data_IF_957541850239
#
_entry.id   IF_957541850239
#
_cell.length_a   1.000
_cell.length_b   1.000
_cell.length_c   1.000
_cell.angle_alpha   90.00
_cell.angle_beta   90.00
_cell.angle_gamma   90.00
#
_symmetry.space_group_name_H-M   'P 1'
#
loop_
_entity.id
_entity.type
_entity.pdbx_description
1 polymer ?
#
# COMPACT_ATOMS: atom_id res chain seq x y z
N UNK A 1 -23.06 36.82 -0.07
CA UNK A 1 -22.58 36.50 0.59
C UNK A 1 -22.54 35.56 1.85
N UNK A 2 -21.36 35.28 2.26
CA UNK A 2 -21.41 34.36 3.39
C UNK A 2 -19.95 34.90 4.38
N UNK A 3 -21.05 34.85 5.90
CA UNK A 3 -20.37 35.16 7.23
C UNK A 3 -20.32 33.65 7.95
N UNK A 4 -18.67 33.81 9.01
CA UNK A 4 -18.31 32.96 9.21
C UNK A 4 -18.00 33.31 10.76
N UNK A 5 -18.95 32.69 12.11
CA UNK A 5 -18.25 32.81 13.34
C UNK A 5 -17.68 31.76 13.85
N UNK A 6 -16.23 31.24 13.78
CA UNK A 6 -16.02 30.49 14.60
C UNK A 6 -15.81 30.95 15.89
N UNK A 7 -15.79 29.99 17.04
CA UNK A 7 -15.59 29.83 18.63
C UNK A 7 -14.54 29.03 18.88
N UNK A 8 -13.40 29.05 19.62
CA UNK A 8 -12.81 28.09 19.76
C UNK A 8 -13.09 27.55 21.28
N UNK A 9 -13.19 26.39 21.89
CA UNK A 9 -12.81 25.73 23.05
C UNK A 9 -11.76 24.85 23.20
N UNK A 10 -10.87 25.30 23.98
CA UNK A 10 -9.93 24.20 25.04
C UNK A 10 -10.61 23.91 25.95
N UNK A 11 -11.21 22.95 25.80
CA UNK A 11 -11.98 21.72 26.81
C UNK A 11 -10.44 21.28 27.81
N UNK A 12 -9.62 20.35 27.54
CA UNK A 12 -8.59 19.90 27.99
C UNK A 12 -7.08 19.39 27.07
N UNK A 13 -5.87 19.62 27.86
CA UNK A 13 -5.00 19.25 27.30
C UNK A 13 -4.96 18.41 25.87
N UNK A 14 -5.73 17.36 26.32
CA UNK A 14 -5.95 16.14 25.35
C UNK A 14 -7.12 16.35 24.41
N UNK A 15 -7.64 17.33 24.53
CA UNK A 15 -8.80 17.68 23.17
C UNK A 15 -9.47 19.11 23.67
N UNK A 16 -10.17 19.72 22.32
CA UNK A 16 -10.71 20.72 21.53
C UNK A 16 -11.84 20.84 20.98
N UNK A 17 -12.74 21.67 20.58
CA UNK A 17 -13.91 22.12 20.00
C UNK A 17 -13.79 23.46 19.51
N UNK A 18 -14.15 23.09 18.07
CA UNK A 18 -14.21 24.21 17.17
C UNK A 18 -15.63 24.07 16.98
N UNK A 19 -16.71 25.36 17.84
CA UNK A 19 -18.10 25.57 17.03
C UNK A 19 -18.05 26.80 16.46
N UNK A 20 -18.51 26.83 15.09
CA UNK A 20 -18.88 27.43 13.93
C UNK A 20 -20.08 27.88 13.35
N UNK A 21 -20.87 29.05 13.41
CA UNK A 21 -21.81 29.57 12.71
C UNK A 21 -21.89 30.02 11.26
N UNK A 22 -21.93 29.95 10.33
CA UNK A 22 -22.14 30.38 9.04
C UNK A 22 -23.55 30.31 8.39
N UNK A 23 -23.48 31.75 8.22
CA UNK A 23 -24.88 32.57 7.20
C UNK A 23 -24.09 32.31 5.92
N UNK A 24 -24.92 31.97 4.89
CA UNK A 24 -25.07 31.43 3.53
C UNK A 24 -26.36 32.85 3.17
N UNK A 25 -26.20 34.02 2.40
CA UNK A 25 -26.94 34.86 2.04
C UNK A 25 -27.86 34.00 1.30
N UNK A 26 -27.68 32.80 0.24
CA UNK A 26 -28.48 32.43 -0.54
C UNK A 26 -28.99 30.81 0.41
N UNK A 27 -28.25 30.17 1.34
CA UNK A 27 -28.89 29.18 1.81
C UNK A 27 -29.09 28.88 3.25
N UNK A 28 -29.06 30.29 3.98
CA UNK A 28 -29.33 30.39 5.40
C UNK A 28 -27.91 29.59 6.22
N UNK A 29 -28.21 29.33 7.55
CA UNK A 29 -27.08 29.01 8.55
C UNK A 29 -26.90 27.68 8.70
N UNK A 30 -25.81 27.41 8.54
CA UNK A 30 -25.03 26.20 8.89
C UNK A 30 -24.34 26.17 9.87
N UNK A 31 -24.22 25.50 10.60
CA UNK A 31 -23.51 24.75 11.97
C UNK A 31 -22.78 24.10 11.70
N UNK A 32 -21.44 24.48 12.43
CA UNK A 32 -20.36 23.70 12.08
C UNK A 32 -19.83 23.40 13.24
N UNK A 33 -19.33 22.05 13.82
CA UNK A 33 -18.72 21.53 14.51
C UNK A 33 -17.44 20.83 14.17
N UNK A 34 -15.96 21.24 14.43
CA UNK A 34 -14.86 20.14 14.86
C UNK A 34 -14.51 19.52 15.97
N UNK A 35 -14.93 18.38 16.53
CA UNK A 35 -14.04 17.57 17.68
C UNK A 35 -12.15 17.07 17.56
N UNK A 36 -11.18 17.03 18.56
CA UNK A 36 -10.58 16.69 18.03
C UNK A 36 -9.75 16.32 19.54
N UNK A 37 -9.98 14.96 19.69
CA UNK A 37 -9.29 14.50 21.42
C UNK A 37 -7.77 13.51 20.58
N UNK A 38 -6.91 13.85 21.61
CA UNK A 38 -5.84 12.13 21.49
C UNK A 38 -6.59 11.64 22.60
N UNK A 39 -6.63 10.24 21.88
CA UNK A 39 -7.09 9.28 22.55
C UNK A 39 -5.98 8.42 23.23
N UNK A 40 -4.48 8.18 23.08
CA UNK A 40 -3.66 7.35 23.70
C UNK A 40 -2.39 8.23 23.20
N UNK A 41 -1.15 8.71 23.72
CA UNK A 41 -0.24 8.75 23.61
C UNK A 41 0.75 7.77 22.76
N UNK A 42 1.70 8.04 22.36
CA UNK A 42 2.24 7.21 20.99
C UNK A 42 3.23 6.08 22.05
N UNK A 43 2.92 4.71 21.16
CA UNK A 43 3.77 3.69 22.28
C UNK A 43 5.05 3.56 21.89
N UNK A 44 5.46 4.13 20.86
CA UNK A 44 6.95 3.77 20.49
C UNK A 44 7.21 5.09 20.00
N UNK A 45 8.50 5.57 19.96
CA UNK A 45 8.96 7.13 19.50
C UNK A 45 8.71 7.14 18.47
N UNK A 46 8.72 6.35 17.18
CA UNK A 46 8.44 6.37 16.06
C UNK A 46 7.01 6.94 15.45
N UNK A 47 6.28 6.43 16.64
CA UNK A 47 4.51 6.12 16.48
C UNK A 47 3.49 7.75 16.61
N UNK A 48 2.36 7.84 15.87
CA UNK A 48 2.01 9.40 16.42
C UNK A 48 1.16 8.94 17.77
N UNK A 49 0.75 10.10 17.51
CA UNK A 49 -0.22 9.63 19.20
C UNK A 49 -1.65 9.50 18.37
N UNK A 50 -2.49 8.52 19.55
CA UNK A 50 -3.66 7.74 18.77
C UNK A 50 -4.56 9.18 18.67
N UNK A 51 -5.38 9.13 17.66
CA UNK A 51 -6.43 10.53 17.96
C UNK A 51 -7.59 10.03 17.13
N UNK A 52 -8.62 10.81 17.74
CA UNK A 52 -9.99 10.90 17.23
C UNK A 52 -10.38 12.26 16.38
N UNK A 53 -10.66 12.53 15.46
CA UNK A 53 -11.03 13.26 14.99
C UNK A 53 -12.70 13.14 14.08
N UNK A 54 -13.79 14.79 14.62
CA UNK A 54 -14.97 13.86 13.99
C UNK A 54 -15.20 15.89 13.95
N UNK A 55 -15.71 16.32 12.16
CA UNK A 55 -16.25 17.06 11.62
C UNK A 55 -17.52 16.92 11.60
N UNK A 56 -18.37 17.85 11.50
CA UNK A 56 -19.63 17.73 11.26
C UNK A 56 -20.12 19.26 10.94
N UNK A 57 -20.97 19.01 10.03
CA UNK A 57 -21.98 20.11 9.08
C UNK A 57 -23.27 20.22 9.07
N UNK A 58 -24.05 20.96 9.50
CA UNK A 58 -25.40 20.80 9.09
C UNK A 58 -25.70 22.32 8.88
N UNK A 59 -26.96 21.72 7.76
CA UNK A 59 -27.91 23.24 7.39
C UNK A 59 -29.06 22.51 7.62
N UNK A 60 -30.16 22.84 8.46
CA UNK A 60 -30.83 22.27 8.64
C UNK A 60 -32.53 23.03 7.80
N UNK A 61 -32.67 24.00 7.16
CA UNK A 61 -33.71 24.36 5.80
C UNK A 61 -32.41 25.38 5.06
N UNK A 62 -32.05 24.33 3.76
CA UNK A 62 -31.46 25.45 2.26
C UNK A 62 -32.61 25.60 1.92
N UNK A 63 -32.61 26.95 1.93
CA UNK A 63 -33.36 27.91 1.33
C UNK A 63 -33.66 27.96 -0.26
N UNK A 64 -32.87 27.07 -0.75
CA UNK A 64 -33.18 26.91 -2.52
C UNK A 64 -33.57 25.66 -2.71
N UNK A 65 -33.28 24.64 -1.91
CA UNK A 65 -33.36 23.23 -2.01
C UNK A 65 -35.26 22.85 -1.34
N UNK A 66 -34.84 22.98 0.39
CA UNK A 66 -35.79 23.03 1.33
C UNK A 66 -35.69 21.14 1.56
N UNK A 67 -34.03 21.38 1.27
CA UNK A 67 -33.47 20.19 2.35
C UNK A 67 -32.90 19.77 2.97
N UNK A 68 -32.58 19.10 4.23
CA UNK A 68 -31.39 18.69 5.03
C UNK A 68 -30.33 18.49 4.70
N UNK A 69 -29.31 19.27 4.76
CA UNK A 69 -28.05 19.16 3.98
C UNK A 69 -26.75 19.09 4.90
N UNK A 70 -26.23 17.87 5.25
CA UNK A 70 -25.09 17.96 6.05
C UNK A 70 -23.73 17.17 5.56
N UNK A 71 -22.71 17.13 6.73
CA UNK A 71 -21.09 16.59 6.09
C UNK A 71 -21.33 15.84 7.71
N UNK A 72 -20.14 14.59 7.49
CA UNK A 72 -20.26 13.74 8.90
C UNK A 72 -18.61 12.97 8.45
N UNK A 73 -17.77 13.86 9.18
CA UNK A 73 -15.89 13.15 8.95
C UNK A 73 -15.67 12.73 9.81
N UNK A 74 -15.38 11.79 10.02
CA UNK A 74 -14.80 11.05 11.20
C UNK A 74 -13.53 10.35 11.11
N UNK A 75 -12.25 10.26 11.87
CA UNK A 75 -11.32 9.79 11.27
C UNK A 75 -10.78 8.91 13.48
N UNK A 76 -10.01 7.73 13.02
CA UNK A 76 -9.75 7.41 14.73
C UNK A 76 -8.44 6.59 14.10
N UNK A 77 -7.70 7.06 14.47
CA UNK A 77 -6.25 6.44 14.72
C UNK A 77 -5.54 5.70 15.68
N UNK A 78 -5.69 4.36 15.97
CA UNK A 78 -5.46 4.34 17.07
C UNK A 78 -4.39 2.79 17.51
N UNK A 79 -3.64 3.56 18.05
CA UNK A 79 -2.39 1.77 18.67
C UNK A 79 -2.91 1.48 19.58
N UNK A 80 -3.20 -0.13 19.41
CA UNK A 80 -4.28 -0.68 20.90
C UNK A 80 -2.72 -1.35 21.07
N UNK A 81 -1.79 -1.71 20.41
CA UNK A 81 -0.25 -2.02 21.21
C UNK A 81 0.65 -2.04 20.13
N UNK A 82 1.98 -1.69 20.69
CA UNK A 82 3.31 -1.99 19.85
C UNK A 82 3.43 -2.56 18.08
N UNK A 83 1.80 -3.93 18.04
CA UNK A 83 1.84 -4.14 17.18
C UNK A 83 0.55 -4.29 16.39
N UNK A 84 -0.36 -3.44 16.98
CA UNK A 84 -1.84 -3.98 16.54
C UNK A 84 -2.35 -2.33 16.45
N UNK A 85 -2.82 -1.91 15.64
CA UNK A 85 -2.82 -0.49 14.73
C UNK A 85 -4.53 -0.56 14.32
N UNK A 86 -5.46 0.36 14.57
CA UNK A 86 -6.81 0.47 13.94
C UNK A 86 -6.67 1.52 13.22
N UNK A 87 -7.31 1.74 12.40
CA UNK A 87 -7.59 2.87 11.31
C UNK A 87 -9.04 2.83 10.90
N UNK A 88 -10.13 3.75 10.98
CA UNK A 88 -11.01 4.07 10.85
C UNK A 88 -11.55 5.18 10.07
N UNK A 89 -12.34 5.18 8.67
CA UNK A 89 -12.54 6.70 8.31
C UNK A 89 -13.92 6.11 7.96
N UNK A 90 -14.99 7.27 8.43
CA UNK A 90 -15.84 7.23 8.37
C UNK A 90 -16.34 8.93 7.43
N UNK A 91 -16.32 9.41 6.18
CA UNK A 91 -16.88 9.81 5.10
C UNK A 91 -18.23 10.14 4.79
N UNK A 92 -19.26 11.28 5.15
CA UNK A 92 -20.61 10.73 4.45
C UNK A 92 -21.39 12.55 4.49
N UNK A 93 -22.04 12.64 3.31
CA UNK A 93 -22.63 13.80 2.92
C UNK A 93 -24.41 13.21 2.71
N UNK A 94 -24.85 14.30 3.15
CA UNK A 94 -26.70 14.14 2.93
C UNK A 94 -26.99 13.95 1.33
N UNK A 95 -26.44 14.93 -0.01
CA UNK A 95 -26.71 14.16 -1.17
C UNK A 95 -25.35 14.66 -2.07
N UNK A 96 -25.33 13.90 -3.19
CA UNK A 96 -24.18 14.12 -4.40
C UNK A 96 -23.49 15.57 -4.49
N UNK A 97 -24.79 16.70 -4.58
CA UNK A 97 -24.27 18.00 -4.81
C UNK A 97 -23.92 18.70 -3.60
N UNK A 98 -23.95 18.02 -2.45
CA UNK A 98 -23.40 19.19 -1.17
C UNK A 98 -22.30 19.86 -1.00
N UNK A 99 -21.16 19.10 -1.82
CA UNK A 99 -19.93 20.15 -2.26
C UNK A 99 -19.73 21.18 -2.85
N UNK A 100 -20.57 21.22 -4.34
CA UNK A 100 -21.04 21.84 -5.68
C UNK A 100 -21.57 23.20 -4.54
N UNK A 101 -22.64 22.42 -4.23
CA UNK A 101 -23.72 23.31 -3.80
C UNK A 101 -24.06 24.38 -2.47
N UNK A 102 -22.90 23.49 -1.30
CA UNK A 102 -22.99 23.91 -0.07
C UNK A 102 -21.57 24.27 1.04
N UNK A 103 -20.86 23.64 0.43
CA UNK A 103 -19.26 23.43 0.90
C UNK A 103 -18.64 24.45 -0.06
N UNK A 104 -18.45 24.37 -1.47
CA UNK A 104 -17.94 24.99 -2.28
C UNK A 104 -16.28 24.29 -2.35
N UNK A 105 -16.23 23.54 -1.66
CA UNK A 105 -14.96 22.67 -1.67
C UNK A 105 -15.29 21.50 -2.27
N UNK A 106 -13.97 20.62 -2.92
CA UNK A 106 -13.94 18.90 -2.85
C UNK A 106 -14.52 18.89 -4.22
N UNK A 107 -15.23 19.47 -5.26
CA UNK A 107 -15.84 19.53 -6.28
C UNK A 107 -15.40 18.26 -7.33
N UNK A 108 -13.81 17.97 -7.40
CA UNK A 108 -13.54 17.17 -7.84
C UNK A 108 -13.22 15.68 -7.50
N UNK A 109 -13.60 15.51 -6.35
CA UNK A 109 -14.43 14.29 -5.36
C UNK A 109 -14.94 13.69 -6.19
N UNK A 110 -14.91 12.57 -6.63
CA UNK A 110 -16.35 11.37 -7.36
C UNK A 110 -16.64 10.48 -5.82
N UNK A 111 -16.15 10.16 -5.34
CA UNK A 111 -16.40 9.25 -4.63
C UNK A 111 -15.86 9.56 -2.84
N UNK A 112 -16.78 9.32 -1.95
CA UNK A 112 -16.12 9.33 -0.70
C UNK A 112 -16.26 7.85 0.11
N UNK A 113 -15.04 7.56 0.59
CA UNK A 113 -14.70 6.11 1.09
C UNK A 113 -14.69 6.40 2.67
N UNK A 114 -15.57 5.09 2.90
CA UNK A 114 -15.29 4.75 4.39
C UNK A 114 -14.79 3.87 4.47
N UNK A 115 -14.02 3.46 5.44
CA UNK A 115 -13.30 2.19 5.85
C UNK A 115 -13.33 1.61 7.05
N UNK A 116 -12.63 0.60 7.80
CA UNK A 116 -12.10 0.26 8.59
C UNK A 116 -11.54 -0.98 8.77
N UNK A 117 -9.82 -0.76 9.21
CA UNK A 117 -8.37 -1.37 9.43
C UNK A 117 -8.37 -1.73 10.14
N UNK A 118 -8.55 -2.72 10.54
CA UNK A 118 -7.29 -3.28 11.75
C UNK A 118 -6.13 -4.31 11.49
N UNK A 119 -4.77 -3.87 11.37
CA UNK A 119 -3.40 -4.37 11.76
C UNK A 119 -2.68 -4.85 12.35
N UNK A 120 -2.37 -6.43 12.00
CA UNK A 120 -1.47 -6.94 13.14
C UNK A 120 -0.06 -6.93 12.27
N UNK A 121 1.19 -5.87 12.75
CA UNK A 121 2.22 -6.55 12.33
C UNK A 121 3.38 -7.19 13.92
N UNK A 122 4.15 -8.43 13.22
CA UNK A 122 4.89 -8.22 14.82
C UNK A 122 6.22 -8.85 13.82
N UNK A 123 7.43 -8.05 14.02
CA UNK A 123 8.83 -7.96 12.67
C UNK A 123 9.41 -9.56 13.45
N UNK A 124 9.91 -9.53 14.98
CA UNK A 124 10.38 -10.17 15.44
C UNK A 124 9.88 -11.78 15.10
N UNK A 125 8.78 -11.76 14.71
CA UNK A 125 7.97 -13.56 13.98
C UNK A 125 7.80 -12.98 12.44
N UNK A 126 7.93 -12.08 12.06
CA UNK A 126 7.79 -12.21 10.34
C UNK A 126 5.85 -12.59 10.20
N UNK A 127 5.22 -12.03 10.83
CA UNK A 127 3.61 -12.43 10.93
C UNK A 127 3.34 -10.98 10.76
N UNK A 128 1.97 -11.01 9.37
CA UNK A 128 1.48 -9.40 8.90
C UNK A 128 0.22 -10.58 9.44
N UNK A 129 -0.89 -9.70 9.59
CA UNK A 129 -2.34 -9.89 9.21
C UNK A 129 -2.89 -8.66 9.16
N UNK A 130 -4.15 -8.35 8.30
CA UNK A 130 -5.11 -7.05 8.42
C UNK A 130 -6.56 -7.74 7.97
N UNK A 131 -7.48 -7.05 8.46
CA UNK A 131 -8.84 -7.22 8.04
C UNK A 131 -9.28 -5.32 7.74
N UNK A 132 -9.54 -5.45 6.59
CA UNK A 132 -10.36 -4.10 5.87
C UNK A 132 -12.15 -4.38 5.71
N UNK A 133 -12.68 -3.41 5.46
CA UNK A 133 -14.08 -3.37 5.20
C UNK A 133 -13.89 -1.51 4.52
N UNK A 134 -14.75 -1.35 3.49
CA UNK A 134 -14.86 -0.44 2.89
C UNK A 134 -16.28 -0.52 2.31
N UNK A 135 -16.78 0.68 2.01
CA UNK A 135 -17.73 1.43 1.90
C UNK A 135 -17.81 2.79 1.06
N UNK A 136 -18.47 3.15 0.41
CA UNK A 136 -18.49 4.35 -0.64
C UNK A 136 -19.86 5.14 -0.74
N UNK A 137 -19.54 6.29 -0.77
CA UNK A 137 -21.11 7.19 -1.73
C UNK A 137 -20.47 8.28 -2.84
N UNK A 138 -21.02 7.67 -3.67
CA UNK A 138 -21.07 8.35 -5.00
C UNK A 138 -21.36 10.07 -4.53
N UNK A 139 -20.65 11.02 -4.99
CA UNK A 139 -20.49 12.18 -4.71
C UNK A 139 -20.08 13.28 -6.33
N UNK A 140 -20.97 14.39 -6.70
CA UNK A 140 -20.75 15.14 -7.77
C UNK A 140 -21.04 14.54 -8.93
N UNK A 141 -20.35 14.93 -9.84
CA UNK A 141 -20.34 13.59 -11.19
C UNK A 141 -19.36 12.53 -11.01
N UNK A 142 -19.12 11.49 -9.95
CA UNK A 142 -18.76 10.19 -9.73
C UNK A 142 -19.81 9.57 -10.46
N UNK A 143 -19.20 7.87 -10.52
CA UNK A 143 -19.73 7.24 -10.58
C UNK A 143 -19.11 5.92 -9.51
N UNK A 144 -20.31 4.66 -9.35
CA UNK A 144 -20.33 3.66 -8.38
C UNK A 144 -18.89 2.60 -8.99
N UNK A 145 -17.88 2.49 -7.88
CA UNK A 145 -16.47 1.76 -8.16
C UNK A 145 -16.71 0.72 -6.94
N UNK A 146 -15.97 -0.48 -7.47
CA UNK A 146 -16.05 -1.60 -6.56
C UNK A 146 -15.79 -1.28 -4.65
N UNK A 147 -15.97 -1.89 -3.95
CA UNK A 147 -15.77 -2.00 -2.71
C UNK A 147 -15.42 -3.40 -2.15
N UNK A 148 -14.57 -3.51 -1.18
CA UNK A 148 -14.12 -4.55 -0.29
C UNK A 148 -14.87 -4.61 0.87
N UNK A 149 -16.08 -5.16 0.44
CA UNK A 149 -17.07 -5.60 1.50
C UNK A 149 -16.55 -6.24 2.90
N UNK A 150 -15.63 -6.94 2.68
CA UNK A 150 -14.57 -7.51 3.66
C UNK A 150 -13.72 -8.09 2.71
N UNK A 151 -12.52 -7.85 3.39
CA UNK A 151 -10.65 -8.23 3.03
C UNK A 151 -10.45 -8.55 4.43
N UNK A 152 -9.78 -9.86 4.24
CA UNK A 152 -9.13 -10.53 5.40
C UNK A 152 -7.18 -10.81 4.48
N UNK A 153 -6.29 -10.46 5.24
CA UNK A 153 -4.93 -10.79 4.87
C UNK A 153 -4.04 -11.35 5.87
N UNK A 154 -3.12 -12.43 5.33
CA UNK A 154 -2.05 -13.22 6.35
C UNK A 154 -0.74 -13.14 5.67
N UNK A 155 0.14 -12.73 5.85
CA UNK A 155 1.10 -12.92 5.39
C UNK A 155 2.64 -13.42 6.81
N UNK A 156 3.38 -14.59 6.12
CA UNK A 156 4.09 -15.34 7.38
C UNK A 156 5.43 -15.51 6.44
N UNK A 157 6.56 -15.13 7.08
CA UNK A 157 7.86 -15.52 6.19
C UNK A 157 8.79 -16.31 7.14
N UNK A 158 9.12 -17.60 6.92
CA UNK A 158 9.54 -18.78 7.71
C UNK A 158 10.99 -17.88 7.21
N UNK A 159 12.00 -18.33 8.30
CA UNK A 159 13.69 -17.70 7.78
C UNK A 159 14.47 -19.02 8.53
N UNK A 160 15.04 -19.73 7.64
CA UNK A 160 16.08 -20.57 8.06
C UNK A 160 18.01 -20.54 7.12
N UNK A 161 18.70 -20.56 8.23
CA UNK A 161 20.05 -20.19 8.29
C UNK A 161 20.48 -19.17 9.35
N UNK A 162 19.47 -18.01 9.78
CA UNK A 162 19.96 -17.10 10.87
C UNK A 162 20.74 -17.91 11.84
N UNK A 163 22.48 -18.03 12.00
CA UNK A 163 22.71 -17.56 13.92
C UNK A 163 23.67 -16.61 13.72
N UNK A 164 23.56 -16.03 14.78
CA UNK A 164 24.17 -14.67 15.29
C UNK A 164 25.67 -13.83 14.60
N UNK A 165 26.32 -15.05 13.92
CA UNK A 165 27.63 -14.48 13.17
C UNK A 165 26.97 -15.07 11.71
N UNK A 166 27.19 -13.75 10.82
CA UNK A 166 26.42 -13.77 9.54
C UNK A 166 27.83 -14.35 8.23
N UNK A 167 28.99 -14.53 9.10
CA UNK A 167 30.40 -14.89 8.36
C UNK A 167 30.57 -16.28 8.51
N UNK A 168 30.65 -17.47 8.00
CA UNK A 168 31.63 -18.70 8.54
C UNK A 168 32.49 -18.86 7.71
N UNK A 169 33.42 -19.42 8.23
CA UNK A 169 34.57 -19.82 7.89
C UNK A 169 34.70 -20.66 6.88
N UNK A 170 34.87 -20.62 5.55
CA UNK A 170 35.38 -21.55 4.49
C UNK A 170 36.14 -21.25 4.01
N UNK A 171 37.01 -23.29 3.80
CA UNK A 171 38.07 -23.41 3.08
C UNK A 171 37.87 -23.35 1.56
N UNK A 172 38.79 -22.85 0.83
CA UNK A 172 38.86 -22.45 -0.73
C UNK A 172 39.57 -23.88 -1.27
N UNK A 173 39.40 -23.86 -2.26
CA UNK A 173 39.99 -24.86 -3.21
C UNK A 173 41.57 -25.33 -2.94
N UNK A 174 42.04 -23.50 -2.67
CA UNK A 174 43.47 -23.37 -2.25
C UNK A 174 43.66 -23.73 -0.85
N UNK A 175 43.12 -24.43 -0.19
CA UNK A 175 43.30 -24.65 1.54
C UNK A 175 43.00 -22.65 2.46
N UNK A 176 43.05 -21.91 1.67
CA UNK A 176 42.77 -20.95 2.64
C UNK A 176 41.54 -20.68 3.02
N UNK A 177 41.34 -19.92 4.30
CA UNK A 177 40.67 -19.74 5.14
C UNK A 177 39.68 -18.27 4.82
N UNK A 178 38.63 -18.44 4.36
CA UNK A 178 37.81 -17.25 3.89
C UNK A 178 36.83 -17.42 4.17
N UNK A 179 36.30 -15.87 4.83
CA UNK A 179 35.19 -15.36 5.45
C UNK A 179 33.86 -15.22 4.40
N UNK A 180 32.73 -16.05 4.38
CA UNK A 180 32.00 -16.24 3.69
C UNK A 180 30.70 -15.95 4.37
N UNK A 181 29.63 -15.26 3.56
CA UNK A 181 28.14 -15.03 3.94
C UNK A 181 27.52 -16.37 3.80
N UNK A 182 26.58 -16.87 4.97
CA UNK A 182 25.87 -17.95 5.59
C UNK A 182 25.00 -17.98 4.23
N UNK A 183 24.28 -18.79 3.95
CA UNK A 183 23.66 -19.27 3.08
C UNK A 183 21.91 -18.82 3.88
N UNK A 184 21.03 -18.04 3.65
CA UNK A 184 19.61 -18.16 4.36
C UNK A 184 18.71 -18.29 3.45
N UNK A 185 17.86 -18.86 3.50
CA UNK A 185 16.52 -19.11 3.35
C UNK A 185 14.93 -19.14 3.75
N UNK A 186 14.00 -18.36 2.86
CA UNK A 186 13.33 -17.56 3.29
C UNK A 186 12.22 -18.10 2.59
N UNK A 187 11.42 -18.66 3.76
CA UNK A 187 9.59 -19.39 2.61
C UNK A 187 8.51 -18.54 3.32
N UNK A 188 8.11 -17.19 2.38
CA UNK A 188 7.05 -16.71 2.52
C UNK A 188 5.84 -17.46 2.16
N UNK A 189 4.44 -17.50 2.82
CA UNK A 189 2.95 -17.79 2.79
C UNK A 189 2.29 -16.79 2.59
N UNK A 190 1.10 -16.15 2.05
CA UNK A 190 0.38 -15.14 1.94
C UNK A 190 -0.63 -15.86 1.76
N UNK A 191 -1.68 -15.41 2.02
CA UNK A 191 -2.96 -15.68 1.75
C UNK A 191 -4.25 -14.60 1.84
N UNK A 192 -4.89 -13.69 0.95
CA UNK A 192 -6.08 -12.84 0.51
C UNK A 192 -6.90 -13.78 0.25
N UNK A 193 -8.12 -12.85 1.50
CA UNK A 193 -9.53 -13.42 0.58
C UNK A 193 -10.64 -12.21 0.42
N UNK A 194 -11.19 -11.56 -0.28
CA UNK A 194 -11.67 -9.96 -0.52
C UNK A 194 -12.96 -10.73 -1.03
N UNK A 195 -14.09 -10.15 -0.23
CA UNK A 195 -15.32 -10.20 -1.05
C UNK A 195 -15.76 -8.57 -1.60
N UNK A 196 -15.88 -8.74 -3.01
CA UNK A 196 -16.04 -7.36 -4.04
C UNK A 196 -17.83 -7.12 -3.90
N UNK A 197 -17.76 -5.79 -3.75
CA UNK A 197 -19.40 -5.38 -3.92
C UNK A 197 -19.55 -4.17 -4.76
N UNK A 198 -20.37 -4.20 -5.63
CA UNK A 198 -20.60 -3.22 -6.20
C UNK A 198 -22.16 -2.21 -6.68
N UNK A 199 -22.45 -1.23 -6.83
CA UNK A 199 -23.43 -0.47 -6.62
C UNK A 199 -24.60 -0.65 -7.67
N UNK A 200 -23.60 -1.07 -8.63
CA UNK A 200 -24.56 -1.41 -9.78
C UNK A 200 -24.43 -2.93 -10.17
N UNK A 201 -26.20 -3.15 -10.00
CA UNK A 201 -26.40 -5.06 -10.22
C UNK A 201 -25.98 -5.50 -11.44
N UNK A 202 -25.84 -4.95 -12.56
CA UNK A 202 -25.09 -5.48 -13.67
C UNK A 202 -23.43 -5.44 -13.68
N UNK A 203 -22.84 -5.04 -12.35
CA UNK A 203 -21.54 -5.51 -12.49
C UNK A 203 -21.48 -7.07 -11.66
N UNK A 204 -20.11 -7.42 -11.96
CA UNK A 204 -20.07 -9.09 -11.26
C UNK A 204 -19.56 -8.66 -9.82
N UNK A 205 -20.15 -9.19 -8.88
CA UNK A 205 -19.87 -9.76 -7.64
C UNK A 205 -19.20 -10.85 -7.28
N UNK A 206 -18.22 -10.95 -6.62
CA UNK A 206 -17.98 -12.31 -5.38
C UNK A 206 -16.48 -12.28 -4.49
N UNK A 207 -16.61 -13.43 -4.34
CA UNK A 207 -15.15 -13.74 -3.56
C UNK A 207 -14.14 -13.97 -4.51
N UNK A 208 -12.81 -13.25 -4.23
CA UNK A 208 -11.47 -13.87 -4.67
C UNK A 208 -11.01 -14.07 -3.95
N UNK A 209 -10.17 -15.43 -3.90
CA UNK A 209 -9.37 -16.04 -2.61
C UNK A 209 -7.94 -16.00 -3.22
N UNK A 210 -7.04 -15.74 -2.71
CA UNK A 210 -5.41 -15.73 -3.66
C UNK A 210 -4.45 -15.97 -2.17
N UNK A 211 -3.87 -17.60 -2.78
CA UNK A 211 -2.60 -18.07 -1.52
C UNK A 211 -1.07 -17.53 -2.77
N UNK A 212 -0.06 -17.36 -2.03
CA UNK A 212 1.00 -17.19 -2.98
C UNK A 212 2.01 -17.76 -2.11
N UNK A 213 2.89 -18.95 -2.29
CA UNK A 213 3.62 -19.63 -1.79
C UNK A 213 4.84 -18.93 -2.44
N UNK A 214 6.09 -18.50 -1.60
CA UNK A 214 7.57 -18.05 -2.40
C UNK A 214 8.29 -18.48 -1.90
N UNK A 215 9.66 -19.25 -2.32
CA UNK A 215 10.63 -19.31 -1.83
C UNK A 215 11.74 -18.68 -2.22
N UNK A 216 12.75 -17.68 -1.84
CA UNK A 216 13.97 -17.57 -2.01
C UNK A 216 15.39 -17.95 -1.02
N UNK A 217 16.53 -18.04 -2.12
CA UNK A 217 17.57 -18.66 -1.24
C UNK A 217 19.01 -17.58 -1.99
N UNK A 218 19.12 -16.87 -0.57
CA UNK A 218 20.66 -16.47 -0.74
C UNK A 218 22.12 -17.53 -0.63
N UNK A 219 22.55 -17.60 -1.72
CA UNK A 219 23.82 -18.23 -1.81
C UNK A 219 24.54 -17.87 -0.86
N UNK A 220 25.62 -19.03 -0.53
CA UNK A 220 26.75 -18.24 0.34
C UNK A 220 27.59 -17.42 -0.99
N UNK A 221 28.05 -17.09 -0.52
CA UNK A 221 29.41 -16.01 -1.31
C UNK A 221 30.35 -15.30 -0.55
N UNK A 222 31.81 -15.48 -0.87
CA UNK A 222 32.56 -15.01 -0.26
C UNK A 222 32.78 -13.46 0.25
N UNK A 223 32.38 -12.56 -1.61
CA UNK A 223 32.75 -11.40 -1.30
C UNK A 223 31.84 -10.79 -2.67
N UNK A 224 31.71 -10.82 -3.47
CA UNK A 224 30.20 -10.34 -4.73
C UNK A 224 30.26 -10.88 -5.52
N UNK A 225 29.34 -10.73 -6.33
CA UNK A 225 28.12 -10.75 -5.98
C UNK A 225 26.92 -11.11 -4.66
N UNK A 226 26.11 -10.77 -4.63
CA UNK A 226 25.08 -11.93 -4.48
C UNK A 226 24.26 -12.28 -4.45
N UNK A 227 23.85 -13.55 -4.44
CA UNK A 227 22.82 -13.90 -5.76
C UNK A 227 21.89 -14.85 -5.13
N UNK A 228 20.81 -14.52 -5.33
CA UNK A 228 19.15 -14.76 -4.52
C UNK A 228 18.49 -15.19 -5.65
N UNK A 229 18.61 -16.72 -5.93
CA UNK A 229 17.16 -17.08 -7.03
C UNK A 229 15.76 -17.21 -5.98
N UNK A 230 15.10 -17.12 -6.89
CA UNK A 230 13.88 -17.51 -5.97
C UNK A 230 12.68 -17.93 -6.93
N UNK A 231 11.36 -18.81 -6.29
CA UNK A 231 10.55 -19.32 -7.12
C UNK A 231 9.14 -19.06 -6.46
N UNK A 232 8.42 -18.91 -7.46
CA UNK A 232 6.99 -18.69 -6.56
C UNK A 232 5.98 -19.70 -7.28
N UNK A 233 4.53 -19.73 -6.77
CA UNK A 233 3.48 -20.35 -7.24
C UNK A 233 2.55 -19.61 -6.30
N UNK A 234 1.37 -19.37 -7.27
CA UNK A 234 0.12 -18.55 -6.90
C UNK A 234 -1.09 -19.25 -7.13
N UNK A 235 -2.28 -19.48 -6.62
CA UNK A 235 -3.30 -20.12 -6.91
C UNK A 235 -4.33 -18.42 -6.84
N UNK A 236 -5.26 -18.41 -7.12
CA UNK A 236 -6.31 -17.33 -7.30
C UNK A 236 -7.32 -18.08 -7.80
N UNK A 237 -8.48 -18.27 -6.77
CA UNK A 237 -9.79 -18.49 -6.99
C UNK A 237 -11.19 -17.44 -6.65
N UNK A 238 -11.77 -17.50 -7.66
CA UNK A 238 -12.78 -16.57 -7.84
C UNK A 238 -14.25 -17.63 -8.17
N UNK A 239 -15.28 -17.10 -7.00
CA UNK A 239 -16.78 -17.24 -7.05
C UNK A 239 -17.53 -16.07 -6.82
N UNK A 240 -17.90 -16.27 -8.24
CA UNK A 240 -18.35 -14.66 -9.14
C UNK A 240 -19.82 -15.66 -9.15
N UNK A 241 -21.21 -14.47 -8.91
CA UNK A 241 -22.68 -14.48 -8.17
C UNK A 241 -23.34 -14.53 -9.93
N UNK A 242 -22.80 -13.32 -10.56
CA UNK A 242 -23.89 -13.33 -11.97
C UNK A 242 -22.73 -14.17 -12.99
N UNK A 243 -21.73 -14.47 -12.69
CA UNK A 243 -21.13 -15.25 -13.77
C UNK A 243 -22.02 -16.67 -13.79
N UNK A 244 -21.82 -17.85 -14.87
CA UNK A 244 -22.20 -19.17 -15.08
C UNK A 244 -20.99 -19.60 -15.02
N UNK A 245 -19.99 -19.67 -14.28
CA UNK A 245 -18.87 -20.61 -13.96
C UNK A 245 -17.57 -19.65 -12.88
N UNK A 246 -17.31 -20.38 -12.01
CA UNK A 246 -16.06 -20.28 -11.16
C UNK A 246 -14.77 -20.09 -12.01
N UNK A 247 -13.57 -19.10 -11.59
CA UNK A 247 -12.29 -18.78 -12.08
C UNK A 247 -11.01 -19.36 -11.05
N UNK A 248 -10.37 -20.28 -11.44
CA UNK A 248 -9.47 -20.84 -11.14
C UNK A 248 -8.04 -20.51 -11.70
N UNK A 249 -7.25 -19.59 -11.46
CA UNK A 249 -6.04 -19.01 -11.96
C UNK A 249 -4.90 -19.35 -11.40
N UNK A 250 -3.54 -20.48 -11.63
CA UNK A 250 -2.53 -20.64 -10.77
C UNK A 250 -1.68 -19.98 -11.50
N UNK A 251 -0.37 -19.65 -11.18
CA UNK A 251 0.45 -19.23 -11.81
C UNK A 251 1.96 -19.06 -11.23
N UNK A 252 2.51 -19.78 -11.90
CA UNK A 252 4.22 -19.98 -11.54
C UNK A 252 5.26 -18.68 -11.99
N UNK A 253 6.10 -18.99 -10.99
CA UNK A 253 6.96 -17.91 -11.82
C UNK A 253 8.71 -18.42 -10.80
N UNK A 254 9.66 -17.65 -11.39
CA UNK A 254 11.09 -18.05 -10.48
C UNK A 254 11.78 -16.76 -11.28
N UNK A 255 12.73 -16.25 -10.44
CA UNK A 255 13.78 -15.37 -10.95
C UNK A 255 15.08 -15.40 -10.37
N UNK A 256 15.89 -14.42 -10.27
CA UNK A 256 17.50 -14.62 -9.45
C UNK A 256 17.74 -12.78 -9.28
N UNK A 257 17.99 -12.39 -8.81
CA UNK A 257 18.44 -11.37 -7.93
C UNK A 257 20.15 -11.63 -7.76
N UNK A 258 21.01 -10.64 -8.98
CA UNK A 258 22.61 -10.38 -8.69
C UNK A 258 22.85 -9.31 -8.28
N UNK A 259 23.46 -8.83 -6.98
CA UNK A 259 23.40 -7.85 -6.26
C UNK A 259 24.94 -7.40 -6.08
N UNK A 260 25.32 -6.32 -6.59
CA UNK A 260 26.38 -5.71 -6.81
C UNK A 260 26.98 -4.32 -5.87
N UNK A 261 26.43 -4.81 -4.79
CA UNK A 261 26.03 -3.12 -3.65
C UNK A 261 27.44 -3.57 -3.09
N UNK A 262 28.03 -2.20 -3.15
CA UNK A 262 28.92 -1.65 -2.36
C UNK A 262 28.78 -0.73 -1.29
N UNK A 263 29.49 -0.30 -0.30
CA UNK A 263 29.39 0.44 0.61
C UNK A 263 31.30 0.82 0.51
N UNK A 264 31.71 2.13 0.69
CA UNK A 264 32.79 3.26 1.08
C UNK A 264 32.21 4.43 1.54
N UNK A 265 33.42 4.85 2.61
CA UNK A 265 33.23 6.34 2.64
C UNK A 265 33.30 7.18 1.13
N UNK A 266 32.70 8.68 1.05
CA UNK A 266 32.87 9.33 0.52
C UNK A 266 32.98 10.93 0.88
N UNK A 267 33.25 11.60 -0.09
CA UNK A 267 32.93 12.86 0.37
C UNK A 267 32.23 13.72 -0.65
N UNK A 268 30.83 14.05 0.11
CA UNK A 268 29.69 15.22 -0.39
C UNK A 268 29.39 16.61 0.27
N UNK A 269 29.80 17.55 -0.86
CA UNK A 269 30.00 19.09 -0.46
C UNK A 269 31.08 19.35 0.66
N UNK A 270 32.06 18.84 1.01
CA UNK A 270 33.15 18.79 2.14
C UNK A 270 33.03 18.20 3.22
N UNK A 271 31.72 17.12 3.02
CA UNK A 271 31.48 16.48 4.41
C UNK A 271 31.64 14.85 4.28
N UNK A 272 31.99 14.58 4.85
CA UNK A 272 32.30 12.56 4.78
C UNK A 272 30.89 12.51 4.92
N UNK A 273 30.81 11.38 3.79
CA UNK A 273 29.38 10.49 4.21
C UNK A 273 29.34 8.98 4.03
N UNK A 274 29.07 8.43 4.24
CA UNK A 274 28.58 6.78 3.77
C UNK A 274 27.47 6.58 2.49
N UNK A 275 28.66 6.29 1.53
CA UNK A 275 28.12 6.17 0.18
C UNK A 275 27.78 4.49 -0.06
N UNK A 276 26.39 4.00 -0.71
CA UNK A 276 26.36 3.11 -1.14
C UNK A 276 26.27 3.42 -2.34
N UNK A 277 26.90 2.50 -3.73
CA UNK A 277 25.89 1.95 -4.76
C UNK A 277 25.87 0.58 -4.92
N UNK A 278 24.21 0.75 -5.42
CA UNK A 278 23.90 -0.68 -5.61
C UNK A 278 23.28 -0.75 -7.15
N UNK A 279 24.33 -1.79 -7.55
CA UNK A 279 24.50 -2.20 -9.19
C UNK A 279 23.64 -3.56 -8.56
N UNK A 280 21.96 -3.69 -9.35
CA UNK A 280 21.48 -4.95 -9.16
C UNK A 280 21.01 -5.27 -10.69
N UNK A 281 20.95 -6.50 -10.93
CA UNK A 281 20.74 -7.52 -12.20
C UNK A 281 19.33 -8.68 -11.60
N UNK A 282 18.34 -8.11 -11.86
CA UNK A 282 17.16 -9.01 -11.79
C UNK A 282 16.34 -9.80 -13.16
N UNK A 283 16.61 -10.96 -13.76
CA UNK A 283 15.70 -11.33 -13.96
C UNK A 283 14.19 -12.26 -13.41
N UNK A 284 13.31 -12.15 -14.22
CA UNK A 284 12.00 -12.20 -13.77
C UNK A 284 11.26 -13.16 -14.91
N UNK A 285 10.36 -14.57 -14.40
CA UNK A 285 9.84 -15.48 -15.56
C UNK A 285 8.73 -15.63 -14.67
N UNK A 286 7.20 -15.26 -15.49
CA UNK A 286 6.33 -15.64 -14.91
C UNK A 286 5.28 -16.12 -15.98
N UNK A 287 4.96 -17.53 -15.60
CA UNK A 287 4.30 -17.98 -16.85
C UNK A 287 3.12 -17.72 -17.52
N UNK A 288 2.78 -17.38 -18.55
CA UNK A 288 1.97 -16.67 -19.42
C UNK A 288 0.19 -17.98 -18.84
N UNK A 289 -0.67 -17.51 -18.41
CA UNK A 289 -2.08 -17.33 -18.27
C UNK A 289 -3.39 -16.63 -18.86
N UNK A 290 -3.93 -17.53 -19.34
CA UNK A 290 -5.34 -16.53 -20.00
C UNK A 290 -6.16 -15.74 -19.08
N UNK A 291 -6.38 -14.31 -18.95
CA UNK A 291 -6.77 -13.72 -17.87
C UNK A 291 -7.68 -12.68 -18.12
N UNK A 292 -8.36 -12.51 -19.78
CA UNK A 292 -9.39 -12.24 -20.47
C UNK A 292 -10.59 -12.71 -19.84
N UNK A 293 -10.96 -13.14 -19.40
CA UNK A 293 -12.63 -13.95 -19.07
C UNK A 293 -12.04 -13.72 -16.96
N UNK A 294 -11.44 -12.85 -16.45
CA UNK A 294 -11.63 -12.26 -15.33
C UNK A 294 -11.92 -10.85 -15.26
N UNK A 295 -13.04 -10.98 -14.49
CA UNK A 295 -13.26 -9.40 -14.05
C UNK A 295 -12.05 -8.08 -13.11
N UNK A 296 -12.42 -7.31 -13.69
CA UNK A 296 -11.22 -6.52 -12.59
C UNK A 296 -11.83 -6.03 -11.79
N UNK A 297 -11.25 -6.08 -10.62
CA UNK A 297 -12.50 -5.40 -9.30
C UNK A 297 -11.50 -4.51 -8.73
N UNK A 298 -10.28 -4.65 -8.40
CA UNK A 298 -9.24 -3.47 -7.98
C UNK A 298 -7.82 -3.30 -7.87
N UNK A 299 -7.93 -4.03 -9.87
CA UNK A 299 -6.62 -4.07 -10.51
C UNK A 299 -6.37 -2.31 -11.46
N UNK A 300 -5.39 -1.57 -11.43
CA UNK A 300 -5.60 -0.36 -12.05
C UNK A 300 -3.86 -0.88 -12.73
N UNK A 301 -3.46 -0.12 -14.25
CA UNK A 301 -2.09 0.31 -14.29
C UNK A 301 -1.53 0.92 -13.79
N UNK A 302 -0.32 0.54 -13.76
CA UNK A 302 0.70 1.66 -12.44
C UNK A 302 0.94 2.56 -13.40
N UNK A 303 1.19 2.40 -14.88
CA UNK A 303 2.03 2.72 -16.10
C UNK A 303 0.96 4.23 -16.98
N UNK A 304 -0.19 4.50 -15.81
CA UNK A 304 -1.36 4.83 -16.59
C UNK A 304 -0.76 6.65 -16.32
N UNK A 305 0.36 6.97 -15.07
CA UNK A 305 1.14 8.10 -14.85
C UNK A 305 2.27 7.87 -14.65
N UNK A 306 2.85 8.76 -14.28
CA UNK A 306 4.77 9.25 -14.28
C UNK A 306 5.21 7.56 -13.43
N UNK A 307 5.43 6.72 -14.40
CA UNK A 307 6.76 5.64 -13.93
C UNK A 307 7.43 5.66 -12.44
N UNK A 308 7.27 5.20 -11.46
CA UNK A 308 8.11 4.98 -10.20
C UNK A 308 9.51 4.43 -10.57
N UNK A 309 10.63 4.49 -9.94
CA UNK A 309 11.69 3.35 -10.19
C UNK A 309 10.73 2.41 -8.83
N UNK A 310 10.14 2.50 -8.36
CA UNK A 310 9.54 1.09 -7.41
C UNK A 310 8.40 0.10 -8.34
N UNK A 311 7.96 1.02 -9.44
CA UNK A 311 6.82 0.37 -9.98
C UNK A 311 7.67 -0.59 -11.81
N UNK A 312 9.38 -0.19 -11.67
CA UNK A 312 9.36 -0.67 -12.58
C UNK A 312 10.61 -1.92 -12.11
N UNK A 313 10.73 -1.71 -11.19
CA UNK A 313 11.68 -2.52 -10.28
C UNK A 313 11.28 -3.47 -9.65
N UNK A 314 9.65 -3.38 -9.18
CA UNK A 314 8.93 -4.52 -8.90
C UNK A 314 8.84 -5.69 -9.66
N UNK A 315 8.80 -5.25 -10.68
CA UNK A 315 8.23 -6.47 -12.25
C UNK A 315 6.63 -6.68 -12.47
N UNK A 316 5.99 -5.51 -11.73
CA UNK A 316 4.95 -5.98 -11.80
C UNK A 316 3.95 -4.68 -12.01
N UNK A 317 3.20 -4.50 -13.19
CA UNK A 317 2.69 -3.39 -14.06
C UNK A 317 1.25 -2.94 -13.33
N UNK A 318 0.50 -4.11 -12.86
CA UNK A 318 -0.58 -3.85 -12.32
C UNK A 318 -0.66 -3.68 -10.71
N UNK A 319 -1.50 -3.06 -9.88
CA UNK A 319 -2.24 -2.97 -8.66
C UNK A 319 -3.10 -4.45 -8.60
N UNK A 320 -3.47 -4.86 -6.87
CA UNK A 320 -4.26 -5.57 -7.02
C UNK A 320 -3.86 -6.98 -7.33
N UNK A 321 -4.96 -7.87 -7.69
CA UNK A 321 -4.67 -9.27 -7.73
C UNK A 321 -5.67 -9.88 -9.14
N UNK A 322 -6.09 -8.67 -10.03
CA UNK A 322 -7.21 -9.42 -10.88
C UNK A 322 -5.91 -9.58 -12.23
N UNK A 323 -5.27 -8.36 -12.86
CA UNK A 323 -4.47 -8.93 -13.40
C UNK A 323 -3.00 -9.28 -13.12
N UNK A 324 -2.32 -10.09 -13.20
CA UNK A 324 -0.43 -10.58 -13.38
C UNK A 324 -0.19 -10.42 -14.60
N UNK A 325 1.22 -9.50 -14.43
CA UNK A 325 1.67 -9.42 -15.66
C UNK A 325 2.83 -10.92 -16.13
N UNK A 326 2.48 -10.92 -17.18
CA UNK A 326 3.50 -12.22 -17.41
C UNK A 326 4.92 -11.70 -17.63
N UNK A 327 5.85 -12.51 -17.53
CA UNK A 327 7.37 -11.85 -17.22
C UNK A 327 8.35 -13.08 -17.98
N UNK A 328 9.03 -12.61 -18.72
CA UNK A 328 10.33 -13.23 -19.51
C UNK A 328 11.31 -11.72 -19.62
N UNK A 329 11.41 -11.20 -18.19
CA UNK A 329 12.83 -9.92 -18.18
C UNK A 329 13.71 -10.00 -17.75
N UNK A 330 14.82 -8.98 -18.05
CA UNK A 330 15.23 -8.24 -17.12
C UNK A 330 15.27 -6.61 -16.92
N UNK A 331 15.77 -6.63 -15.72
CA UNK A 331 15.93 -5.29 -15.24
C UNK A 331 17.25 -5.14 -14.45
N UNK A 332 18.28 -3.69 -15.41
CA UNK A 332 19.12 -3.27 -14.45
C UNK A 332 18.39 -2.32 -13.65
N UNK A 333 19.35 -2.18 -12.71
CA UNK A 333 19.08 -0.95 -11.68
C UNK A 333 20.17 -0.29 -10.74
N UNK A 334 19.97 0.73 -10.99
CA UNK A 334 21.91 1.43 -9.94
C UNK A 334 20.75 2.30 -8.62
N UNK A 335 21.50 1.91 -7.77
CA UNK A 335 20.68 3.25 -6.85
C UNK A 335 22.06 3.52 -5.95
N UNK A 336 22.38 4.87 -5.85
CA UNK A 336 23.32 5.48 -5.33
C UNK A 336 22.85 6.04 -4.24
N UNK A 337 23.25 6.23 -2.57
CA UNK A 337 22.68 6.63 -1.44
C UNK A 337 23.99 7.04 -0.95
N UNK A 338 23.72 8.48 -0.39
CA UNK A 338 24.57 9.06 0.50
C UNK A 338 24.35 9.39 1.43
N UNK A 339 24.66 8.77 2.80
CA UNK A 339 24.09 9.14 4.21
C UNK A 339 24.96 9.62 5.24
N UNK A 340 24.46 10.61 6.36
CA UNK A 340 25.39 11.31 7.06
C UNK A 340 26.14 10.00 7.88
N UNK A 341 27.31 9.99 8.48
CA UNK A 341 28.27 8.86 8.98
C UNK A 341 27.58 8.34 10.32
N UNK A 342 26.43 9.63 10.95
CA UNK A 342 26.19 9.07 12.36
C UNK A 342 24.27 8.79 12.10
N UNK A 343 23.89 8.69 10.71
CA UNK A 343 22.07 8.56 10.83
C UNK A 343 22.23 7.30 10.89
N UNK A 344 21.03 7.38 12.05
CA UNK A 344 19.97 6.27 12.39
C UNK A 344 19.37 5.27 10.94
N UNK A 345 18.98 4.33 11.23
CA UNK A 345 18.41 4.02 9.84
C UNK A 345 16.91 4.44 9.48
N UNK A 346 16.40 5.08 10.03
CA UNK A 346 15.24 5.72 9.84
C UNK A 346 15.86 7.39 8.77
N UNK A 347 17.16 7.60 9.34
CA UNK A 347 17.16 9.06 9.11
C UNK A 347 17.73 9.18 7.17
N UNK A 348 16.87 9.90 6.84
CA UNK A 348 16.70 10.42 5.33
C UNK A 348 18.31 10.47 4.63
N UNK A 349 18.41 9.68 3.00
CA UNK A 349 19.50 10.22 2.64
C UNK A 349 19.68 11.46 2.41
N UNK A 350 20.89 11.95 2.39
CA UNK A 350 21.42 13.42 1.83
C UNK A 350 21.29 13.72 0.35
N UNK A 351 21.76 12.97 -0.39
CA UNK A 351 21.21 12.95 -1.54
C UNK A 351 21.31 11.05 -2.00
N UNK A 352 20.09 11.19 -2.57
CA UNK A 352 20.06 9.79 -3.32
C UNK A 352 19.51 9.92 -4.97
N UNK A 353 20.15 8.98 -5.61
CA UNK A 353 19.74 8.82 -7.55
C UNK A 353 20.08 7.52 -7.67
N UNK A 354 18.29 7.33 -8.55
CA UNK A 354 18.32 5.72 -8.91
C UNK A 354 17.83 6.01 -10.55
N UNK A 355 18.35 4.92 -11.02
CA UNK A 355 18.13 4.77 -12.41
C UNK A 355 17.70 3.19 -12.62
N UNK A 356 16.66 2.96 -13.44
CA UNK A 356 16.40 1.77 -13.73
C UNK A 356 15.94 1.30 -15.49
N UNK A 357 16.03 0.56 -15.92
CA UNK A 357 15.90 -0.06 -17.04
C UNK A 357 15.21 -1.71 -17.25
N UNK A 358 14.55 -1.96 -17.68
CA UNK A 358 13.80 -3.14 -17.58
C UNK A 358 13.59 -3.49 -19.63
N UNK A 359 14.34 -4.29 -20.12
CA UNK A 359 13.80 -5.37 -21.30
C UNK A 359 13.25 -6.55 -21.12
N UNK A 360 12.44 -6.27 -22.32
CA UNK A 360 11.18 -7.32 -22.05
C UNK A 360 11.75 -8.90 -23.63
N UNK A 361 11.75 -9.28 -23.42
CA UNK A 361 11.44 -10.50 -24.15
C UNK A 361 10.38 -10.81 -25.04
N UNK A 362 9.02 -10.50 -24.28
CA UNK A 362 7.57 -10.88 -24.58
C UNK A 362 6.67 -9.42 -24.88
N UNK A 363 6.10 -9.63 -25.71
CA UNK A 363 5.44 -8.29 -26.41
C UNK A 363 4.09 -8.61 -25.65
N UNK A 364 3.43 -9.40 -24.68
CA UNK A 364 2.59 -9.77 -24.21
C UNK A 364 2.64 -9.32 -22.81
N UNK A 365 2.13 -7.97 -22.18
CA UNK A 365 1.75 -7.53 -20.62
C UNK A 365 0.97 -8.77 -20.02
N UNK A 366 -0.04 -8.94 -20.67
CA UNK A 366 -1.41 -9.98 -20.05
C UNK A 366 -1.65 -10.74 -21.49
N UNK A 367 -1.96 -11.98 -21.02
CA UNK A 367 -2.76 -12.69 -22.37
C UNK A 367 -4.02 -12.65 -21.85
N UNK A 368 -4.77 -11.77 -23.06
CA UNK A 368 -5.86 -12.01 -22.87
C UNK A 368 -6.71 -13.23 -24.12
N UNK A 369 -5.79 -13.14 -25.09
CA UNK A 369 -6.12 -14.36 -26.39
C UNK A 369 -5.72 -15.80 -25.88
N UNK A 370 -6.43 -16.92 -26.26
CA UNK A 370 -5.91 -17.95 -26.13
C UNK A 370 -5.11 -18.30 -27.54
N UNK A 371 -3.74 -18.62 -26.61
CA UNK A 371 -2.70 -19.14 -28.30
C UNK A 371 -2.81 -20.51 -28.89
#
# INVERSE_FOLDING_TARGET
>A
YSLRVPYYFNIAPDRDLVVAMKYMSSRGFIYEGKYRQLIAPKITEDDEHSLWEIETRYLSDDKITNLNRWLIDTSIELDISEKTHLSAQYYRVSDAKYFEEVARTNTNVKTLKSNLKLNYDNPSTNLEAAILTEDEQVVNAGTPVYTRALEGSISKTFRFGKKKDSIATVLNEDEQVVKARKPTTDVTVNFVSTKFNHNDSSKESGVRTHGKLNISRQLASPHFPIITPNANISLTHYNLNNSSSNITRTIGGGGVDIDFSINNKANLFGREVDHRLSPIIRYNYRAKELQGNIPVFDSTDKYDDIITFADLTSGERYTGLDRITNANDFTLSIESSHRDVNALDDDKDLLNMKIAQSFYTDDEVVSDTAN
#
